data_IF_658531902024
#
_entry.id   IF_658531902024
#
_cell.length_a   1.000
_cell.length_b   1.000
_cell.length_c   1.000
_cell.angle_alpha   90.00
_cell.angle_beta   90.00
_cell.angle_gamma   90.00
#
_symmetry.space_group_name_H-M   'P 1'
#
loop_
_entity.id
_entity.type
_entity.pdbx_description
1 polymer ?
#
# COMPACT_ATOMS: atom_id res chain seq x y z
N UNK A 1 -5.22 -37.65 -13.68
CA UNK A 1 -6.19 -36.91 -13.40
C UNK A 1 -6.76 -36.59 -14.93
N UNK A 2 -8.36 -36.82 -14.82
CA UNK A 2 -8.47 -36.11 -16.29
C UNK A 2 -8.78 -34.72 -16.19
N UNK A 3 -8.05 -34.07 -17.56
CA UNK A 3 -8.00 -33.13 -17.79
C UNK A 3 -9.47 -31.93 -18.25
N UNK A 4 -10.25 -31.96 -17.00
CA UNK A 4 -11.80 -31.07 -17.15
C UNK A 4 -11.81 -29.74 -16.84
N UNK A 5 -10.93 -28.76 -17.16
CA UNK A 5 -10.45 -27.44 -17.05
C UNK A 5 -9.67 -27.08 -18.01
N UNK A 6 -10.15 -25.98 -19.24
CA UNK A 6 -9.22 -25.66 -19.83
C UNK A 6 -8.98 -23.80 -19.93
N UNK A 7 -8.34 -23.41 -19.89
CA UNK A 7 -7.84 -21.55 -19.81
C UNK A 7 -8.67 -20.93 -20.75
N UNK A 8 -9.59 -19.88 -20.50
CA UNK A 8 -10.69 -18.72 -21.27
C UNK A 8 -9.77 -18.11 -22.24
N UNK A 9 -8.48 -17.68 -21.98
CA UNK A 9 -7.52 -17.44 -22.64
C UNK A 9 -6.92 -18.02 -23.90
N UNK A 10 -6.22 -17.67 -24.94
CA UNK A 10 -5.25 -17.96 -26.02
C UNK A 10 -3.95 -18.37 -25.60
N UNK A 11 -3.35 -19.68 -25.81
CA UNK A 11 -2.46 -20.00 -26.01
C UNK A 11 -1.56 -19.68 -27.01
N UNK A 12 -0.03 -19.60 -26.85
CA UNK A 12 0.94 -18.67 -28.00
C UNK A 12 0.73 -19.29 -28.69
N UNK A 13 0.28 -20.43 -29.94
CA UNK A 13 0.13 -21.12 -30.96
C UNK A 13 -1.08 -20.20 -31.30
N UNK A 14 -2.19 -20.11 -30.89
CA UNK A 14 -3.20 -19.19 -30.96
C UNK A 14 -3.22 -18.08 -31.28
N UNK A 15 -2.41 -17.46 -30.24
CA UNK A 15 -1.80 -15.70 -30.48
C UNK A 15 -1.17 -15.33 -31.73
N UNK A 16 -0.26 -16.29 -32.14
CA UNK A 16 0.49 -16.62 -33.53
C UNK A 16 -0.39 -16.71 -34.36
N UNK A 17 -1.63 -17.74 -34.57
CA UNK A 17 -2.28 -17.99 -35.92
C UNK A 17 -3.20 -17.14 -35.70
N UNK A 18 -4.32 -15.92 -35.18
CA UNK A 18 -4.57 -14.83 -34.60
C UNK A 18 -3.91 -13.56 -35.62
N UNK A 19 -2.58 -13.46 -35.14
CA UNK A 19 -1.69 -12.26 -35.95
C UNK A 19 -1.20 -12.57 -37.13
N UNK A 20 -0.87 -13.81 -37.41
CA UNK A 20 -0.98 -14.76 -39.18
C UNK A 20 -2.42 -13.98 -40.06
N UNK A 21 -3.59 -14.62 -39.67
CA UNK A 21 -4.62 -14.20 -40.38
C UNK A 21 -4.92 -12.97 -40.06
N UNK A 22 -5.00 -12.10 -39.13
CA UNK A 22 -5.15 -10.70 -39.34
C UNK A 22 -3.91 -9.81 -40.16
N UNK A 23 -3.12 -10.22 -40.32
CA UNK A 23 -1.80 -9.71 -40.61
C UNK A 23 -1.56 -7.97 -40.50
N UNK A 24 -1.64 -7.50 -39.17
CA UNK A 24 -1.61 -6.42 -38.50
C UNK A 24 -0.53 -5.71 -39.09
N UNK A 25 -0.82 -4.08 -39.36
CA UNK A 25 0.21 -2.88 -39.73
C UNK A 25 1.15 -2.78 -38.26
N UNK A 26 0.53 -3.00 -37.36
CA UNK A 26 0.84 -2.33 -36.01
C UNK A 26 0.51 -3.35 -35.21
N UNK A 27 0.68 -3.68 -34.06
CA UNK A 27 1.02 -4.38 -32.94
C UNK A 27 0.73 -4.12 -31.83
N UNK A 28 -0.44 -4.30 -30.79
CA UNK A 28 -0.18 -3.95 -29.46
C UNK A 28 -0.65 -4.95 -28.41
N UNK A 29 0.56 -5.23 -27.58
CA UNK A 29 -0.87 -6.40 -26.62
C UNK A 29 -1.33 -5.74 -25.72
N UNK A 30 -2.44 -6.20 -25.25
CA UNK A 30 -3.35 -5.69 -23.55
C UNK A 30 -3.42 -6.95 -22.84
N UNK A 31 -4.18 -6.49 -22.10
CA UNK A 31 -5.02 -7.77 -21.03
C UNK A 31 -4.05 -8.18 -20.71
N UNK A 32 -2.76 -7.63 -19.89
CA UNK A 32 -2.10 -8.70 -18.97
C UNK A 32 -1.03 -8.08 -18.04
N UNK A 33 -0.52 -8.54 -17.34
CA UNK A 33 1.01 -8.15 -17.06
C UNK A 33 2.27 -7.59 -17.58
N UNK A 34 2.98 -6.53 -17.33
CA UNK A 34 3.82 -5.88 -18.43
C UNK A 34 4.74 -6.48 -18.84
N UNK A 35 5.59 -8.24 -18.49
CA UNK A 35 6.05 -9.11 -18.59
C UNK A 35 5.50 -9.97 -19.53
N UNK A 36 3.49 -9.92 -19.58
CA UNK A 36 3.36 -11.02 -20.55
C UNK A 36 2.93 -10.49 -21.88
N UNK A 37 3.11 -9.07 -21.97
CA UNK A 37 3.04 -7.89 -22.73
C UNK A 37 4.13 -8.01 -23.33
N UNK A 38 5.14 -8.00 -23.01
CA UNK A 38 6.46 -8.15 -23.39
C UNK A 38 6.70 -9.76 -24.30
N UNK A 39 6.45 -10.65 -23.40
CA UNK A 39 6.50 -11.72 -24.10
C UNK A 39 5.17 -12.01 -25.31
N UNK A 40 4.53 -11.53 -25.25
CA UNK A 40 3.09 -11.55 -26.54
C UNK A 40 3.72 -10.75 -27.58
N UNK A 41 4.72 -9.43 -26.83
CA UNK A 41 5.51 -8.60 -28.22
C UNK A 41 6.26 -9.69 -28.79
N UNK A 42 7.14 -10.32 -27.80
CA UNK A 42 8.17 -11.38 -28.41
C UNK A 42 7.39 -12.63 -29.67
N UNK A 43 6.33 -12.62 -29.26
CA UNK A 43 5.85 -13.34 -30.06
C UNK A 43 5.21 -13.23 -31.24
N UNK A 44 5.35 -11.60 -31.57
CA UNK A 44 4.54 -10.72 -33.02
C UNK A 44 5.56 -10.20 -33.63
N UNK A 45 7.18 -10.69 -32.89
CA UNK A 45 8.52 -10.32 -34.09
C UNK A 45 8.38 -11.68 -34.30
N UNK A 46 8.27 -13.16 -33.61
CA UNK A 46 8.22 -14.11 -34.46
C UNK A 46 7.36 -14.83 -35.67
N UNK A 47 6.40 -13.85 -35.54
CA UNK A 47 5.45 -14.28 -36.88
C UNK A 47 5.77 -12.96 -37.70
N UNK A 48 7.14 -12.07 -37.86
CA UNK A 48 7.06 -11.68 -38.88
C UNK A 48 6.62 -9.88 -38.56
N UNK A 49 6.23 -9.16 -37.47
CA UNK A 49 5.60 -8.04 -37.36
C UNK A 49 7.11 -7.83 -37.10
N UNK A 50 7.73 -6.24 -37.72
CA UNK A 50 8.50 -5.92 -37.25
C UNK A 50 8.80 -5.04 -36.30
N UNK A 51 9.71 -5.07 -35.41
CA UNK A 51 9.72 -4.74 -33.52
C UNK A 51 9.67 -3.16 -33.30
N UNK A 52 9.67 -2.32 -34.46
CA UNK A 52 9.44 -1.04 -34.49
C UNK A 52 7.45 -0.57 -34.56
N UNK A 53 7.13 -1.66 -35.24
CA UNK A 53 5.42 -1.87 -35.21
C UNK A 53 4.99 -2.23 -34.16
N UNK A 54 5.77 -2.80 -33.28
CA UNK A 54 5.02 -3.69 -31.95
C UNK A 54 5.25 -2.30 -30.75
N UNK A 55 4.08 -2.19 -30.59
CA UNK A 55 4.19 -1.15 -29.20
C UNK A 55 3.54 -1.81 -27.91
N UNK A 56 4.40 -1.70 -26.93
CA UNK A 56 4.29 -2.06 -25.30
C UNK A 56 4.32 -0.90 -24.85
N UNK A 57 2.47 -1.02 -24.25
CA UNK A 57 2.21 0.73 -23.81
C UNK A 57 2.10 0.20 -22.47
N UNK A 58 2.16 1.10 -21.36
CA UNK A 58 1.59 1.51 -19.92
C UNK A 58 0.01 2.00 -19.91
N UNK A 59 -0.16 1.58 -18.98
CA UNK A 59 -1.45 2.33 -18.49
C UNK A 59 -1.35 3.85 -18.66
N UNK A 60 -2.37 4.38 -19.77
CA UNK A 60 -2.09 6.26 -19.67
C UNK A 60 -1.14 6.32 -20.75
N UNK A 61 -0.11 5.64 -21.35
CA UNK A 61 0.72 6.07 -22.27
C UNK A 61 -0.34 6.48 -23.97
N UNK A 62 -0.06 7.52 -24.52
CA UNK A 62 -0.61 8.00 -25.72
C UNK A 62 -0.17 7.13 -26.67
N UNK A 63 -0.74 6.47 -27.50
CA UNK A 63 -0.45 5.76 -29.20
C UNK A 63 -0.98 6.36 -29.85
N UNK A 64 -0.55 7.31 -30.67
CA UNK A 64 -0.81 8.43 -32.01
C UNK A 64 -0.85 6.91 -33.41
N UNK A 65 -1.78 7.40 -33.96
CA UNK A 65 -1.98 7.25 -35.68
C UNK A 65 -1.84 7.47 -36.23
N UNK A 66 -1.42 8.42 -37.30
CA UNK A 66 -1.95 9.24 -38.45
C UNK A 66 -1.71 7.92 -40.33
N UNK A 67 -2.82 8.96 -40.92
CA UNK A 67 -3.03 8.16 -42.19
C UNK A 67 -2.76 9.15 -42.92
N UNK A 68 -1.63 9.24 -43.96
CA UNK A 68 -1.71 10.31 -44.68
C UNK A 68 -2.88 10.20 -46.01
N UNK A 69 -2.86 11.35 -46.69
CA UNK A 69 -4.13 11.12 -47.70
C UNK A 69 -3.59 10.11 -48.80
N UNK A 70 -2.50 9.57 -49.10
CA UNK A 70 -1.73 8.53 -49.86
C UNK A 70 -1.82 6.98 -49.19
N UNK A 71 -2.90 7.18 -48.10
CA UNK A 71 -3.17 5.74 -47.39
C UNK A 71 -1.96 5.30 -46.60
N UNK A 72 -0.42 5.38 -46.40
CA UNK A 72 0.16 4.88 -45.34
C UNK A 72 -0.11 5.55 -44.30
N UNK A 73 -0.06 4.37 -43.41
CA UNK A 73 -0.30 4.84 -41.74
C UNK A 73 0.85 4.61 -41.15
N UNK A 74 1.39 6.13 -40.11
CA UNK A 74 2.10 6.26 -39.23
C UNK A 74 1.81 5.66 -37.80
N UNK A 75 2.41 4.36 -37.30
CA UNK A 75 2.32 4.64 -35.19
C UNK A 75 3.48 5.29 -34.94
N UNK A 76 2.94 5.75 -33.74
CA UNK A 76 4.06 6.02 -32.76
C UNK A 76 3.74 6.24 -31.17
N UNK A 77 4.09 5.34 -30.41
CA UNK A 77 3.70 5.45 -29.15
C UNK A 77 5.06 6.35 -28.53
N UNK A 78 4.04 7.55 -28.09
CA UNK A 78 4.61 8.85 -27.33
C UNK A 78 4.86 8.24 -25.88
N UNK A 79 5.50 9.42 -25.28
CA UNK A 79 6.09 9.61 -24.16
C UNK A 79 5.15 10.21 -23.77
N UNK A 80 3.93 10.69 -23.93
CA UNK A 80 2.87 11.70 -23.18
C UNK A 80 2.63 10.38 -22.87
N UNK A 81 1.67 11.13 -21.53
CA UNK A 81 0.82 9.98 -20.32
C UNK A 81 -0.52 10.67 -20.32
N UNK A 82 -1.72 10.26 -20.42
CA UNK A 82 -3.29 10.61 -19.80
C UNK A 82 -2.74 10.23 -18.06
N UNK A 83 -3.37 11.14 -17.05
CA UNK A 83 -3.58 11.04 -15.83
C UNK A 83 -4.47 9.36 -15.36
N UNK A 84 -3.57 8.90 -15.09
CA UNK A 84 -4.58 7.05 -14.75
C UNK A 84 -4.01 7.06 -13.36
N UNK A 85 -5.83 6.62 -12.67
CA UNK A 85 -5.25 6.12 -11.18
C UNK A 85 -5.97 5.57 -10.79
N UNK A 86 -5.70 4.39 -9.61
CA UNK A 86 -5.96 2.96 -9.28
C UNK A 86 -7.50 4.16 -8.66
N UNK A 87 -9.05 3.80 -8.91
CA UNK A 87 -10.08 4.24 -8.12
C UNK A 87 -10.49 2.57 -6.87
N UNK A 88 -10.29 3.39 -5.70
CA UNK A 88 -10.43 1.79 -4.88
C UNK A 88 -12.15 2.14 -4.56
N UNK A 89 -12.83 1.23 -4.65
CA UNK A 89 -14.19 0.76 -3.74
C UNK A 89 -14.60 0.19 -2.81
N UNK A 90 -15.07 0.89 -1.52
CA UNK A 90 -15.54 0.01 -0.61
C UNK A 90 -16.61 0.24 0.47
N UNK A 91 -17.29 -0.86 0.09
CA UNK A 91 -18.69 -0.80 0.78
C UNK A 91 -19.59 0.06 -0.48
N UNK A 92 -20.44 1.79 -0.27
CA UNK A 92 -21.15 2.20 -1.00
C UNK A 92 -19.45 3.47 -1.29
N UNK A 93 -18.41 3.25 -0.78
CA UNK A 93 -17.31 4.52 -0.79
C UNK A 93 -16.41 3.89 -2.14
N UNK A 94 -16.76 4.90 -3.05
CA UNK A 94 -15.93 5.39 -4.36
C UNK A 94 -15.16 6.32 -4.06
N UNK A 95 -13.41 6.00 -4.12
CA UNK A 95 -12.25 6.87 -4.20
C UNK A 95 -11.85 7.23 -2.75
N UNK A 96 -12.44 7.05 -1.52
CA UNK A 96 -13.06 7.17 -0.04
C UNK A 96 -11.67 6.72 0.59
N UNK A 97 -11.23 5.11 -0.03
CA UNK A 97 -9.99 4.68 0.15
C UNK A 97 -9.06 5.13 0.01
N UNK A 98 -7.95 5.67 0.53
CA UNK A 98 -6.33 6.02 -0.25
C UNK A 98 -5.61 4.82 0.25
N UNK A 99 -4.35 5.19 -0.32
CA UNK A 99 -3.38 4.34 -0.35
C UNK A 99 -2.83 4.45 1.11
N UNK A 100 -2.94 5.32 2.14
CA UNK A 100 -2.59 5.42 3.52
C UNK A 100 -3.79 4.75 4.39
N UNK A 101 -4.93 5.15 4.04
CA UNK A 101 -5.80 3.66 4.48
C UNK A 101 -5.43 2.16 4.55
N UNK A 102 -5.11 1.74 2.90
CA UNK A 102 -4.73 0.64 2.73
C UNK A 102 -3.55 0.14 3.38
N UNK A 103 -2.11 1.26 3.20
CA UNK A 103 -1.03 0.99 4.79
C UNK A 103 -1.24 0.71 5.96
N UNK A 104 -2.04 1.26 6.23
CA UNK A 104 -2.31 1.09 8.01
C UNK A 104 -3.53 -0.34 8.31
N UNK A 105 -4.14 -0.77 7.19
CA UNK A 105 -4.90 -2.09 7.43
C UNK A 105 -3.89 -2.92 7.37
N UNK A 106 -3.03 -3.34 6.40
CA UNK A 106 -1.50 -3.79 6.23
C UNK A 106 -0.89 -3.60 7.65
N UNK A 107 -0.70 -2.83 8.14
CA UNK A 107 0.06 -3.00 9.36
C UNK A 107 -0.44 -3.59 10.46
N UNK A 108 -2.30 -2.93 10.77
CA UNK A 108 -2.92 -3.80 11.46
C UNK A 108 -3.02 -5.25 11.23
N UNK A 109 -3.05 -5.94 10.17
CA UNK A 109 -3.23 -6.91 9.75
C UNK A 109 -2.19 -7.96 10.37
N UNK A 110 -1.08 -7.39 9.64
CA UNK A 110 0.69 -8.11 10.16
C UNK A 110 0.62 -7.83 11.31
N UNK A 111 0.72 -7.16 12.07
CA UNK A 111 1.76 -6.96 13.64
C UNK A 111 0.13 -6.61 15.12
N UNK A 112 -0.96 -5.75 14.04
CA UNK A 112 -2.50 -5.15 15.38
C UNK A 112 -1.40 -4.10 15.62
N UNK A 113 -2.26 -3.71 16.82
CA UNK A 113 -2.22 -1.94 17.27
C UNK A 113 -2.28 -1.98 18.81
N UNK A 114 -1.86 -1.01 19.42
CA UNK A 114 -1.92 -1.02 20.89
C UNK A 114 -2.53 0.54 21.14
N UNK A 115 -3.70 0.89 21.79
CA UNK A 115 -3.95 2.60 22.39
C UNK A 115 -3.45 3.22 23.68
N UNK A 116 -2.45 3.88 23.59
CA UNK A 116 -1.72 4.17 24.92
C UNK A 116 -2.94 5.57 25.42
N UNK A 117 -3.56 5.62 26.46
CA UNK A 117 -4.06 6.68 26.87
C UNK A 117 -3.85 7.06 28.11
N UNK A 118 -3.52 8.69 28.05
CA UNK A 118 -2.50 9.13 29.15
C UNK A 118 -3.25 10.61 29.67
N UNK A 119 -3.98 10.47 30.95
CA UNK A 119 -4.46 11.80 31.16
C UNK A 119 -3.36 12.57 31.88
N UNK A 120 -3.14 13.51 31.94
CA UNK A 120 -2.36 15.12 32.90
C UNK A 120 -3.34 16.18 32.61
N UNK A 121 -2.64 16.25 34.12
CA UNK A 121 -2.82 17.68 34.64
C UNK A 121 -2.03 18.76 33.87
N UNK A 122 -2.95 19.73 33.15
CA UNK A 122 -2.78 20.77 32.36
C UNK A 122 -1.61 21.96 33.08
N UNK A 123 -1.82 21.80 34.62
CA UNK A 123 -0.82 23.13 35.55
C UNK A 123 0.60 22.62 35.42
N UNK A 124 0.62 20.86 36.34
CA UNK A 124 1.58 20.31 36.78
C UNK A 124 2.32 19.30 35.93
N UNK A 125 1.29 19.31 34.54
CA UNK A 125 2.46 18.08 33.67
C UNK A 125 2.13 16.81 34.03
N UNK A 126 2.05 15.93 35.27
CA UNK A 126 1.95 15.09 35.27
C UNK A 126 0.73 14.10 34.98
N UNK A 127 1.10 12.98 35.10
CA UNK A 127 -0.22 12.11 34.91
C UNK A 127 -0.78 11.69 36.12
N UNK A 128 -2.27 12.17 35.16
CA UNK A 128 -3.46 11.65 36.53
C UNK A 128 -3.67 10.42 36.53
N UNK A 129 -3.62 9.37 37.41
CA UNK A 129 -3.54 8.16 37.82
C UNK A 129 -2.75 6.91 36.71
N UNK A 130 -3.42 5.92 36.34
CA UNK A 130 -2.47 4.92 35.46
C UNK A 130 -2.52 5.09 33.67
N UNK A 131 -1.48 5.25 33.05
CA UNK A 131 -2.20 5.24 31.71
C UNK A 131 -2.73 4.03 31.32
N UNK A 132 -4.05 3.77 30.44
CA UNK A 132 -5.07 3.36 30.00
C UNK A 132 -4.50 2.47 28.31
N UNK A 133 -4.21 1.05 28.26
CA UNK A 133 -3.48 0.49 27.75
C UNK A 133 -4.78 -0.79 26.87
N UNK A 134 -4.91 -0.24 25.78
CA UNK A 134 -5.92 -1.23 24.73
C UNK A 134 -5.28 -1.58 24.13
N UNK A 135 -5.54 -2.97 23.68
CA UNK A 135 -4.66 -4.08 22.55
C UNK A 135 -5.53 -4.81 21.66
N UNK A 136 -5.16 -4.58 20.79
CA UNK A 136 -5.68 -5.08 19.06
C UNK A 136 -5.15 -6.41 18.31
N UNK A 137 -5.28 -7.40 17.89
CA UNK A 137 -4.37 -8.18 17.68
C UNK A 137 -2.86 -8.07 17.13
N UNK A 138 -2.99 -7.56 18.37
CA UNK A 138 -1.24 -7.45 19.08
C UNK A 138 -0.80 -8.03 20.18
N UNK A 139 -1.34 -8.11 21.70
CA UNK A 139 -1.32 -9.33 22.50
C UNK A 139 -2.25 -9.34 23.36
N UNK A 140 -2.43 -10.85 23.34
CA UNK A 140 -4.36 -10.76 24.76
C UNK A 140 -3.07 -10.55 26.30
N UNK A 141 -4.32 -9.24 26.43
CA UNK A 141 -3.85 -8.72 27.60
C UNK A 141 -3.71 -9.71 28.91
N UNK A 142 -5.16 -10.36 28.91
CA UNK A 142 -5.03 -11.56 30.65
C UNK A 142 -3.62 -12.37 30.49
N UNK A 143 -3.00 -13.11 29.42
CA UNK A 143 -1.72 -13.33 29.34
C UNK A 143 -0.34 -12.78 29.58
N UNK A 144 -0.58 -11.60 29.16
CA UNK A 144 0.55 -10.81 28.52
C UNK A 144 0.66 -9.55 30.10
N UNK A 145 -0.24 -9.76 31.68
CA UNK A 145 -0.06 -9.05 32.48
C UNK A 145 1.51 -8.14 32.52
N UNK A 146 2.19 -8.57 33.10
CA UNK A 146 3.64 -8.07 32.85
C UNK A 146 4.39 -6.96 31.36
N UNK A 147 4.43 -7.37 30.36
CA UNK A 147 4.33 -6.51 29.36
C UNK A 147 3.53 -5.14 29.41
N UNK A 148 2.20 -5.52 30.02
CA UNK A 148 1.41 -4.40 30.14
C UNK A 148 1.64 -3.55 30.98
N UNK A 149 1.99 -4.13 32.17
CA UNK A 149 2.59 -2.92 33.42
C UNK A 149 3.87 -2.34 32.87
N UNK A 150 4.81 -3.52 32.36
CA UNK A 150 6.40 -2.56 31.76
C UNK A 150 5.58 -1.16 31.18
N UNK A 151 4.36 -1.23 30.10
CA UNK A 151 4.76 -0.59 29.35
C UNK A 151 4.24 0.87 30.03
N UNK A 152 2.80 0.45 30.87
CA UNK A 152 2.18 1.77 31.80
C UNK A 152 3.58 2.30 32.75
N UNK A 153 4.41 1.61 33.03
CA UNK A 153 5.85 2.20 33.94
C UNK A 153 6.56 3.31 32.73
N UNK A 154 6.09 2.65 31.59
CA UNK A 154 7.49 3.41 30.91
C UNK A 154 6.70 4.38 30.12
N UNK A 155 5.78 4.54 29.70
CA UNK A 155 4.54 5.63 29.82
C UNK A 155 4.66 7.09 30.74
N UNK A 156 4.48 6.65 31.67
CA UNK A 156 4.45 7.37 33.12
C UNK A 156 5.88 7.76 33.34
N UNK A 157 6.70 7.21 32.74
CA UNK A 157 8.48 8.03 33.06
C UNK A 157 8.79 8.63 31.43
N UNK A 158 7.80 8.50 30.43
CA UNK A 158 7.67 9.37 29.75
C UNK A 158 7.05 10.77 29.63
N UNK A 159 6.10 10.74 30.36
CA UNK A 159 5.49 11.64 30.82
C UNK A 159 5.91 12.56 31.82
N UNK A 160 6.43 12.33 32.97
CA UNK A 160 7.13 12.52 33.90
C UNK A 160 8.56 13.40 33.50
N UNK A 161 9.04 13.06 31.90
CA UNK A 161 10.35 13.55 31.60
C UNK A 161 9.82 14.85 30.50
N UNK A 162 9.18 15.66 31.18
CA UNK A 162 8.72 17.08 30.88
C UNK A 162 9.74 18.19 32.20
N UNK A 163 10.14 19.01 31.26
CA UNK A 163 10.41 20.49 31.97
C UNK A 163 9.30 20.88 33.10
N UNK A 164 8.80 20.72 34.09
CA UNK A 164 7.71 21.60 35.19
C UNK A 164 7.28 23.01 35.09
N UNK A 165 8.77 23.57 34.46
CA UNK A 165 8.45 24.89 34.60
C UNK A 165 7.74 24.95 33.05
N UNK A 166 7.61 24.58 32.12
CA UNK A 166 7.03 24.25 30.75
C UNK A 166 5.44 23.83 30.85
N UNK A 167 4.88 23.96 29.85
CA UNK A 167 3.06 23.63 30.20
C UNK A 167 3.74 22.18 29.12
N UNK A 168 3.36 21.11 29.38
CA UNK A 168 3.61 19.72 28.54
C UNK A 168 2.88 20.40 27.14
N UNK A 169 3.62 19.49 25.96
CA UNK A 169 3.33 20.07 24.60
C UNK A 169 2.60 18.46 24.29
N UNK A 170 1.57 18.36 24.06
CA UNK A 170 1.37 17.03 23.86
C UNK A 170 1.47 16.17 22.98
N UNK A 171 2.19 16.81 21.88
CA UNK A 171 2.44 16.48 20.47
C UNK A 171 3.23 16.24 20.40
N UNK A 172 4.42 15.96 21.65
CA UNK A 172 5.58 16.03 21.92
C UNK A 172 5.89 14.97 22.84
N UNK A 173 4.70 14.48 23.65
CA UNK A 173 4.34 13.78 24.25
C UNK A 173 4.04 12.53 23.65
N UNK A 174 2.76 12.74 23.33
CA UNK A 174 2.35 11.59 21.97
C UNK A 174 3.77 10.68 21.11
N UNK A 175 4.05 11.85 20.71
CA UNK A 175 5.30 10.78 19.70
C UNK A 175 6.48 10.56 20.20
N UNK A 176 7.03 10.82 21.60
CA UNK A 176 7.87 10.54 22.46
C UNK A 176 7.07 9.12 22.94
N UNK A 177 5.98 8.99 23.03
CA UNK A 177 5.02 7.60 23.72
C UNK A 177 5.10 7.13 22.61
N UNK A 178 4.82 7.14 21.33
CA UNK A 178 5.03 6.56 19.80
C UNK A 178 6.28 5.44 19.31
N UNK A 179 6.89 6.77 19.29
CA UNK A 179 8.42 6.15 19.58
C UNK A 179 9.15 5.47 20.01
N UNK A 180 9.59 5.57 21.93
CA UNK A 180 9.73 4.73 22.53
C UNK A 180 8.78 3.89 22.66
N UNK A 181 7.68 3.43 23.08
CA UNK A 181 7.46 2.35 23.36
C UNK A 181 6.92 1.66 22.21
N UNK A 182 6.88 1.80 20.95
CA UNK A 182 7.22 1.41 19.61
C UNK A 182 8.90 0.47 19.62
N UNK A 183 9.84 0.72 20.09
CA UNK A 183 11.05 0.28 20.03
C UNK A 183 11.27 -0.79 21.51
N UNK A 184 10.60 -0.45 22.28
CA UNK A 184 10.26 -1.22 23.53
C UNK A 184 9.48 -2.61 23.15
N UNK A 185 8.58 -2.25 22.75
CA UNK A 185 7.71 -3.72 22.38
C UNK A 185 8.12 -4.43 21.17
N UNK A 186 8.94 -3.81 20.51
CA UNK A 186 9.47 -4.43 19.30
C UNK A 186 10.99 -5.43 20.06
N UNK A 187 11.60 -4.62 20.99
CA UNK A 187 12.54 -5.41 21.59
C UNK A 187 12.35 -6.69 22.55
N UNK A 188 11.15 -6.66 23.91
CA UNK A 188 10.19 -7.42 24.05
C UNK A 188 9.92 -8.77 23.54
N UNK A 189 8.63 -8.40 21.83
CA UNK A 189 7.90 -9.47 21.11
C UNK A 189 8.44 -9.36 19.76
N UNK A 190 9.29 -8.68 19.49
CA UNK A 190 9.85 -8.78 17.72
C UNK A 190 8.83 -8.12 16.92
N UNK A 191 7.58 -7.77 17.26
CA UNK A 191 6.65 -7.51 16.62
C UNK A 191 6.24 -5.45 16.70
N UNK A 192 6.02 -4.95 15.75
CA UNK A 192 5.39 -3.62 15.43
C UNK A 192 4.43 -3.34 15.52
N UNK A 193 3.58 -3.11 16.55
CA UNK A 193 2.38 -2.67 16.57
C UNK A 193 1.63 -1.42 16.32
N UNK A 194 0.92 -1.06 15.57
CA UNK A 194 0.67 0.43 15.73
C UNK A 194 0.74 0.94 16.78
N UNK A 195 1.25 1.92 17.29
CA UNK A 195 1.07 2.41 18.48
C UNK A 195 0.43 4.08 18.25
N UNK A 196 -1.02 3.93 19.25
CA UNK A 196 -1.80 5.24 18.99
C UNK A 196 -1.74 5.67 20.46
N UNK A 197 -1.14 6.59 20.91
CA UNK A 197 -1.12 7.30 22.03
C UNK A 197 -2.04 8.27 21.98
N UNK A 198 -2.87 8.79 23.14
CA UNK A 198 -3.88 9.63 23.20
C UNK A 198 -3.53 10.77 24.49
N UNK A 199 -3.71 11.43 24.57
CA UNK A 199 -3.09 12.47 25.59
C UNK A 199 -4.53 13.40 26.06
N UNK A 200 -5.06 13.06 26.83
CA UNK A 200 -5.88 14.11 27.39
C UNK A 200 -5.84 14.87 28.55
N UNK A 201 -5.17 16.66 28.48
CA UNK A 201 -5.54 17.28 29.27
C UNK A 201 -6.57 17.91 30.05
N UNK A 202 -6.49 18.17 31.32
CA UNK A 202 -7.40 18.61 32.25
C UNK A 202 -7.19 19.15 32.99
#
# INVERSE_FOLDING_TARGET
MMDVHAGGHAKQEDLKLMMRLLKPEYFMPIEANHFMLQAHADLAEQVGIPKHKIFVADNGQIVEFHRAAGGEATGKLTKDKVATDYVMVDGLGVGDVSNIVLRDRRVMAEDGMIVIIATIDSKTGDTIGNPDIISRGFVYMKENKELIQKTRMKVKKIVKDHDPRTPADDDYVKNKIRNDIGQFLFGQTKRRPMVLPVVIKV
#
